data_IF_701928097255
#
_entry.id   IF_701928097255
#
_cell.length_a   1.000
_cell.length_b   1.000
_cell.length_c   1.000
_cell.angle_alpha   90.00
_cell.angle_beta   90.00
_cell.angle_gamma   90.00
#
_symmetry.space_group_name_H-M   'P 1'
#
loop_
_entity.id
_entity.type
_entity.pdbx_description
1 polymer ?
#
# COMPACT_ATOMS: atom_id res chain seq x y z
N UNK A 1 22.48 20.79 -2.15
CA UNK A 1 21.52 20.26 -1.66
C UNK A 1 21.29 20.44 -0.31
N UNK A 2 20.38 21.62 0.38
CA UNK A 2 19.72 21.79 1.80
C UNK A 2 18.59 21.34 1.84
N UNK A 3 18.39 20.72 3.23
CA UNK A 3 17.98 20.57 3.96
C UNK A 3 16.98 20.75 4.49
N UNK A 4 15.88 21.83 5.20
CA UNK A 4 15.73 22.41 6.23
C UNK A 4 15.08 21.13 7.38
N UNK A 5 15.46 21.21 8.42
CA UNK A 5 14.87 20.45 9.18
C UNK A 5 13.45 20.66 10.08
N UNK A 6 12.31 19.91 9.87
CA UNK A 6 11.21 20.42 10.79
C UNK A 6 11.30 20.00 12.04
N UNK A 7 11.13 19.99 12.83
CA UNK A 7 10.62 19.13 14.03
C UNK A 7 9.42 19.36 14.55
N UNK A 8 8.91 17.89 14.52
CA UNK A 8 7.37 17.93 15.37
C UNK A 8 7.75 18.00 17.21
N UNK A 9 6.44 18.95 17.45
CA UNK A 9 6.65 19.25 18.44
C UNK A 9 5.58 18.37 19.14
N UNK A 10 5.65 17.74 19.82
CA UNK A 10 4.52 17.57 21.24
C UNK A 10 3.10 17.36 21.59
N UNK A 11 2.72 18.56 20.80
CA UNK A 11 1.52 19.74 20.78
C UNK A 11 0.80 20.23 19.49
N UNK A 12 1.68 19.62 18.48
CA UNK A 12 1.71 19.95 17.38
C UNK A 12 0.88 18.97 16.19
N UNK A 13 -0.37 18.33 16.51
CA UNK A 13 -0.67 17.07 15.46
C UNK A 13 -1.07 17.57 13.62
N UNK A 14 -0.70 18.59 13.62
CA UNK A 14 -0.70 19.37 11.97
C UNK A 14 0.08 18.36 11.14
N UNK A 15 1.66 18.56 11.72
CA UNK A 15 2.51 18.24 10.37
C UNK A 15 3.09 16.63 10.87
N UNK A 16 2.64 16.02 11.53
CA UNK A 16 2.93 14.71 11.94
C UNK A 16 1.99 13.47 11.32
N UNK A 17 0.63 13.96 11.38
CA UNK A 17 -0.50 13.13 11.52
C UNK A 17 -0.36 12.05 10.49
N UNK A 18 -0.02 12.28 9.12
CA UNK A 18 0.12 11.10 8.14
C UNK A 18 1.33 9.87 8.72
N UNK A 19 2.31 10.86 8.88
CA UNK A 19 3.37 9.56 9.52
C UNK A 19 2.84 8.81 10.72
N UNK A 20 2.18 9.73 11.87
CA UNK A 20 1.68 9.14 13.20
C UNK A 20 0.47 8.07 12.28
N UNK A 21 -0.34 8.01 11.33
CA UNK A 21 -1.05 6.93 10.72
C UNK A 21 -0.18 5.80 10.07
N UNK A 22 0.65 5.94 9.62
CA UNK A 22 1.85 4.84 8.82
C UNK A 22 2.17 3.73 10.12
N UNK A 23 2.49 4.78 10.91
CA UNK A 23 3.29 4.39 12.43
C UNK A 23 2.37 3.38 13.28
N UNK A 24 1.32 3.61 12.96
CA UNK A 24 0.12 3.00 13.67
C UNK A 24 -0.35 1.78 12.75
N UNK A 25 -0.23 2.10 11.85
CA UNK A 25 -0.77 0.39 10.93
C UNK A 25 0.50 -0.57 10.80
N UNK A 26 2.09 0.34 10.46
CA UNK A 26 2.85 -0.52 10.67
C UNK A 26 3.14 -1.54 12.13
N UNK A 27 2.56 -0.13 13.28
CA UNK A 27 2.68 -1.36 14.80
C UNK A 27 1.35 -2.38 14.76
N UNK A 28 0.21 -2.22 13.99
CA UNK A 28 -0.78 -2.88 14.01
C UNK A 28 -0.52 -4.01 13.14
N UNK A 29 0.42 -3.91 12.22
CA UNK A 29 1.09 -5.06 11.00
C UNK A 29 1.87 -5.97 12.03
N UNK A 30 2.56 -5.26 12.11
CA UNK A 30 4.08 -6.26 12.82
C UNK A 30 3.60 -6.63 14.54
N UNK A 31 2.85 -6.20 14.67
CA UNK A 31 1.50 -7.23 16.36
C UNK A 31 0.91 -8.47 15.43
N UNK A 32 1.01 -9.01 14.29
CA UNK A 32 -0.12 -10.00 13.68
C UNK A 32 1.28 -10.87 12.99
N UNK A 33 2.79 -10.56 13.16
CA UNK A 33 3.42 -11.25 12.62
C UNK A 33 5.37 -11.12 13.40
N UNK A 34 4.99 -10.33 14.87
CA UNK A 34 5.72 -10.73 15.85
C UNK A 34 5.61 -12.21 16.32
N UNK A 35 5.79 -12.98 15.94
CA UNK A 35 5.68 -13.99 16.99
C UNK A 35 6.85 -14.69 17.52
N UNK A 36 7.20 -15.32 18.23
CA UNK A 36 8.25 -15.87 18.91
C UNK A 36 9.17 -16.33 17.91
N UNK A 37 8.73 -17.01 16.46
CA UNK A 37 9.33 -17.30 15.33
C UNK A 37 8.93 -16.93 14.64
N UNK A 38 8.85 -15.60 14.12
CA UNK A 38 8.28 -15.57 12.94
C UNK A 38 9.52 -14.11 12.55
N UNK A 39 10.70 -14.28 12.16
CA UNK A 39 11.94 -13.38 12.00
C UNK A 39 12.40 -12.46 10.90
N UNK A 40 11.02 -12.97 9.63
CA UNK A 40 10.79 -12.38 8.07
C UNK A 40 9.89 -10.88 8.31
N UNK A 41 9.94 -10.47 9.48
CA UNK A 41 8.88 -9.14 9.69
C UNK A 41 9.25 -7.93 8.98
N UNK A 42 11.05 -8.11 8.22
CA UNK A 42 11.21 -7.13 7.62
C UNK A 42 11.14 -7.17 6.10
N UNK A 43 10.86 -8.49 5.53
CA UNK A 43 10.41 -8.79 4.45
C UNK A 43 8.84 -8.28 3.92
N UNK A 44 8.18 -8.43 5.54
CA UNK A 44 6.36 -7.56 5.51
C UNK A 44 6.41 -6.23 5.33
N UNK A 45 7.60 -5.82 5.48
CA UNK A 45 7.19 -4.51 5.73
C UNK A 45 6.93 -3.42 4.25
N UNK A 46 7.66 -4.31 2.92
CA UNK A 46 6.87 -4.38 1.54
C UNK A 46 5.62 -3.94 1.53
N UNK A 47 4.93 -5.17 1.63
CA UNK A 47 3.65 -5.17 1.57
C UNK A 47 2.60 -4.21 2.32
N UNK A 48 3.51 -4.46 4.24
CA UNK A 48 2.26 -3.08 4.77
C UNK A 48 2.74 -1.59 3.77
N UNK A 49 3.76 -1.27 3.23
CA UNK A 49 3.66 -0.22 2.78
C UNK A 49 3.30 -0.36 1.12
N UNK A 50 2.96 -1.42 0.49
CA UNK A 50 2.46 -1.25 -0.82
C UNK A 50 0.63 -1.20 -0.09
N UNK A 51 0.13 -1.98 0.85
CA UNK A 51 -0.92 -1.88 1.59
C UNK A 51 -1.41 -0.23 2.01
N UNK A 52 -0.63 0.04 2.37
CA UNK A 52 -0.84 1.53 2.88
C UNK A 52 -0.77 2.18 1.73
N UNK A 53 0.05 2.45 0.14
CA UNK A 53 0.01 3.46 -0.54
C UNK A 53 -1.36 2.84 -1.55
N UNK A 54 -1.98 1.60 -1.19
CA UNK A 54 -3.45 0.97 -2.24
C UNK A 54 -4.52 1.74 -1.34
N UNK A 55 -4.51 2.13 0.09
CA UNK A 55 -5.97 2.18 0.79
C UNK A 55 -6.08 4.09 0.36
N UNK A 56 -7.49 4.44 0.10
CA UNK A 56 -7.95 5.60 -0.27
C UNK A 56 -8.34 6.40 1.08
N UNK A 57 -7.45 7.30 0.87
CA UNK A 57 -8.30 8.18 2.30
C UNK A 57 -9.41 8.31 2.11
N UNK A 58 -10.32 8.42 3.61
CA UNK A 58 -11.89 9.58 3.03
C UNK A 58 -11.80 10.39 2.86
N UNK A 59 -10.95 11.28 3.37
CA UNK A 59 -10.79 12.88 3.11
C UNK A 59 -10.53 13.53 1.43
N UNK A 60 -9.83 12.62 0.79
CA UNK A 60 -9.38 12.92 -0.48
C UNK A 60 -10.23 11.84 -1.65
N UNK A 61 -10.57 10.65 -0.76
CA UNK A 61 -10.73 9.63 -1.81
C UNK A 61 -9.90 9.01 -2.71
N UNK A 62 -8.80 9.43 -2.57
CA UNK A 62 -7.72 8.76 -3.31
C UNK A 62 -6.66 7.96 -2.21
N UNK A 63 -5.99 7.38 -3.27
CA UNK A 63 -4.66 6.90 -2.58
C UNK A 63 -3.45 7.55 -2.85
N UNK A 64 -2.48 7.05 -1.82
CA UNK A 64 -0.95 7.62 -2.17
C UNK A 64 -0.21 7.36 -3.36
N UNK A 65 -0.51 6.02 -4.39
CA UNK A 65 -1.01 5.07 -5.12
C UNK A 65 -1.01 6.48 -6.53
N UNK A 66 -2.39 6.73 -6.07
CA UNK A 66 -3.22 7.82 -7.38
C UNK A 66 -2.57 9.19 -7.32
N UNK A 67 -2.33 9.43 -6.12
CA UNK A 67 -1.19 11.04 -6.31
C UNK A 67 -0.43 11.05 -6.75
N UNK A 68 0.44 10.22 -6.44
CA UNK A 68 2.08 9.99 -6.74
C UNK A 68 1.85 9.62 -8.55
N UNK A 69 1.21 9.01 -8.79
CA UNK A 69 1.16 8.17 -10.32
C UNK A 69 0.25 8.56 -11.11
N UNK A 70 -1.07 8.20 -10.34
CA UNK A 70 -2.31 9.25 -11.39
C UNK A 70 -3.07 7.47 -11.01
N UNK A 71 -2.22 6.49 -10.98
CA UNK A 71 -2.81 5.39 -10.88
C UNK A 71 -3.01 4.22 -10.01
N UNK A 72 -3.98 3.06 -9.61
CA UNK A 72 -3.88 2.39 -8.59
C UNK A 72 -3.52 0.85 -9.16
N UNK A 73 -2.31 0.30 -8.54
CA UNK A 73 -1.55 -0.90 -8.98
C UNK A 73 -2.80 -1.67 -8.91
N UNK A 74 -3.40 -3.06 -10.07
CA UNK A 74 -3.94 -4.02 -10.36
C UNK A 74 -3.45 -4.88 -8.53
N UNK A 75 -4.35 -5.39 -7.97
CA UNK A 75 -3.75 -6.16 -7.11
C UNK A 75 -4.49 -7.53 -7.24
N UNK A 76 -3.58 -8.84 -7.07
CA UNK A 76 -4.11 -9.85 -7.69
C UNK A 76 -5.80 -10.83 -7.13
N UNK A 77 -6.28 -10.01 -6.37
CA UNK A 77 -7.79 -10.42 -5.51
C UNK A 77 -8.43 -8.87 -6.93
N UNK A 78 -8.00 -7.79 -7.16
CA UNK A 78 -8.82 -6.91 -8.37
C UNK A 78 -8.39 -8.19 -10.03
N UNK A 79 -7.60 -9.39 -9.89
CA UNK A 79 -7.82 -9.58 -11.23
C UNK A 79 -8.98 -10.82 -10.54
N UNK A 80 -8.68 -11.33 -9.70
CA UNK A 80 -9.58 -12.75 -9.39
C UNK A 80 -11.24 -12.25 -9.49
N UNK A 81 -11.51 -11.17 -9.05
CA UNK A 81 -12.93 -10.85 -9.52
C UNK A 81 -13.17 -10.70 -10.94
N UNK A 82 -13.90 -11.51 -11.33
CA UNK A 82 -13.94 -11.67 -12.67
C UNK A 82 -14.23 -10.28 -13.51
N UNK A 83 -13.35 -10.19 -14.27
CA UNK A 83 -13.25 -8.69 -15.38
C UNK A 83 -14.64 -9.20 -16.01
N UNK A 84 -15.44 -7.46 -15.56
CA UNK A 84 -16.37 -6.99 -16.06
C UNK A 84 -16.05 -6.34 -17.25
N UNK A 85 -14.65 -5.79 -18.00
CA UNK A 85 -14.40 -5.10 -19.18
C UNK A 85 -15.19 -5.54 -20.46
N UNK A 86 -15.62 -4.94 -21.34
CA UNK A 86 -15.98 -5.42 -22.68
C UNK A 86 -15.21 -5.85 -23.39
N UNK A 87 -13.85 -6.11 -23.24
CA UNK A 87 -12.37 -6.37 -24.45
C UNK A 87 -12.00 -8.00 -23.96
N UNK A 88 -12.64 -8.90 -24.58
CA UNK A 88 -11.93 -10.18 -24.13
C UNK A 88 -10.68 -10.28 -24.54
N UNK A 89 -9.97 -9.60 -25.20
CA UNK A 89 -8.24 -9.43 -25.79
C UNK A 89 -7.78 -9.09 -24.36
N UNK A 90 -7.77 -7.82 -23.84
CA UNK A 90 -7.29 -7.73 -22.26
C UNK A 90 -7.65 -8.39 -21.17
N UNK A 91 -8.20 -9.53 -20.93
CA UNK A 91 -8.64 -10.75 -20.18
C UNK A 91 -7.56 -11.91 -20.68
N UNK A 92 -7.41 -12.44 -21.99
CA UNK A 92 -6.31 -13.52 -22.34
C UNK A 92 -5.13 -12.74 -21.74
N UNK A 93 -4.54 -11.49 -22.39
CA UNK A 93 -3.39 -10.92 -21.77
C UNK A 93 -3.16 -11.06 -20.11
N UNK A 94 -3.94 -11.05 -19.05
CA UNK A 94 -3.46 -10.75 -17.96
C UNK A 94 -3.84 -12.42 -17.29
N UNK A 95 -4.71 -13.37 -18.02
CA UNK A 95 -4.43 -14.62 -17.73
C UNK A 95 -3.23 -15.37 -18.22
N UNK A 96 -3.03 -14.78 -19.32
CA UNK A 96 -1.96 -15.95 -19.60
C UNK A 96 -0.29 -14.95 -19.45
N UNK A 97 -0.41 -14.08 -18.43
CA UNK A 97 0.64 -13.30 -17.62
C UNK A 97 0.81 -14.32 -16.14
N UNK A 98 -0.16 -14.27 -15.36
CA UNK A 98 -0.31 -15.46 -14.78
C UNK A 98 0.36 -16.84 -14.41
N UNK A 99 -0.15 -17.47 -15.64
CA UNK A 99 0.27 -18.54 -15.87
C UNK A 99 1.93 -18.87 -15.92
N UNK A 100 2.85 -17.90 -15.64
CA UNK A 100 4.39 -17.54 -16.34
C UNK A 100 4.93 -17.65 -15.03
N UNK A 101 4.21 -17.31 -13.88
CA UNK A 101 4.59 -17.01 -12.63
C UNK A 101 4.23 -18.75 -11.25
N UNK A 102 3.75 -19.82 -12.24
CA UNK A 102 4.12 -20.53 -11.35
C UNK A 102 5.17 -22.04 -12.16
#
# INVERSE_FOLDING_TARGET
>A
MGSELHFSTSFHPQTDGQTERVNALLELYLRHFVSANQKDWAKLLDIAQFSYNLQRSEATNKSPFELATGQQPLTPHTLTIGYTGRSPAAFKFAKGGMSKLT
#
